data_IF_136603226500
#
_entry.id   IF_136603226500
#
_cell.length_a   1.000
_cell.length_b   1.000
_cell.length_c   1.000
_cell.angle_alpha   90.00
_cell.angle_beta   90.00
_cell.angle_gamma   90.00
#
_symmetry.space_group_name_H-M   'P 1'
#
loop_
_entity.id
_entity.type
_entity.pdbx_description
1 polymer ?
#
# COMPACT_ATOMS: atom_id res chain seq x y z
N UNK A 1 8.01 -11.66 0.47
CA UNK A 1 7.51 -12.42 -1.13
C UNK A 1 8.07 -13.79 -1.54
N UNK A 2 9.66 -14.06 -1.70
CA UNK A 2 10.55 -15.16 -2.22
C UNK A 2 10.40 -15.88 -1.23
N UNK A 3 11.12 -15.58 0.06
CA UNK A 3 11.46 -16.53 1.14
C UNK A 3 9.65 -17.33 1.19
N UNK A 4 8.41 -16.63 1.55
CA UNK A 4 7.53 -16.76 1.59
C UNK A 4 6.86 -17.95 0.37
N UNK A 5 7.56 -18.05 -0.91
CA UNK A 5 7.43 -18.86 -1.88
C UNK A 5 8.26 -20.01 -1.67
N UNK A 6 9.37 -19.91 -1.36
CA UNK A 6 10.18 -21.17 -1.21
C UNK A 6 9.82 -21.70 0.35
N UNK A 7 9.27 -21.03 1.40
CA UNK A 7 8.63 -21.78 2.18
C UNK A 7 7.75 -22.99 1.98
N UNK A 8 6.78 -22.17 1.73
CA UNK A 8 5.75 -23.02 1.00
C UNK A 8 5.76 -24.01 0.06
N UNK A 9 7.06 -23.76 -1.03
CA UNK A 9 7.62 -24.94 -1.44
C UNK A 9 8.40 -25.95 -1.15
N UNK A 10 8.59 -25.35 0.17
CA UNK A 10 9.76 -26.40 0.74
C UNK A 10 8.94 -27.38 1.53
N UNK A 11 7.99 -27.12 1.93
CA UNK A 11 6.66 -28.02 2.86
C UNK A 11 5.77 -27.94 1.63
N UNK A 12 5.53 -28.31 0.45
CA UNK A 12 4.56 -28.81 -0.27
C UNK A 12 3.12 -28.23 -0.24
N UNK A 13 3.11 -26.85 0.43
CA UNK A 13 1.98 -25.71 0.66
C UNK A 13 1.91 -25.44 -0.67
N UNK A 14 0.11 -24.75 -1.18
CA UNK A 14 -0.20 -23.87 -1.60
C UNK A 14 -0.07 -22.23 -1.25
N UNK A 15 0.87 -21.44 -2.61
CA UNK A 15 1.57 -20.33 -1.94
C UNK A 15 0.98 -19.49 -1.71
N UNK A 16 -0.56 -19.71 -1.56
CA UNK A 16 -1.44 -18.43 -1.04
C UNK A 16 -1.21 -17.05 0.06
N UNK A 17 -0.50 -17.62 0.73
CA UNK A 17 0.17 -16.61 1.90
C UNK A 17 1.36 -15.73 0.87
N UNK A 18 1.82 -15.87 0.17
CA UNK A 18 2.76 -14.84 -0.65
C UNK A 18 2.34 -14.60 -1.66
N UNK A 19 1.25 -15.03 -2.41
CA UNK A 19 0.05 -14.01 -3.30
C UNK A 19 -0.45 -13.32 -2.65
N UNK A 20 -0.87 -13.56 -1.23
CA UNK A 20 -1.59 -12.51 -0.30
C UNK A 20 -0.84 -11.27 -0.05
N UNK A 21 0.25 -11.44 0.35
CA UNK A 21 1.43 -10.37 0.60
C UNK A 21 1.72 -9.54 -0.75
N UNK A 22 0.94 -9.84 -1.84
CA UNK A 22 1.39 -8.54 -2.97
C UNK A 22 0.44 -7.52 -2.42
N UNK A 23 -0.39 -7.57 -2.06
CA UNK A 23 -1.49 -6.38 -1.56
C UNK A 23 -0.47 -5.23 -0.77
N UNK A 24 -0.33 -5.63 0.40
CA UNK A 24 0.66 -4.72 1.10
C UNK A 24 2.16 -4.01 0.40
N UNK A 25 2.74 -5.32 -0.25
CA UNK A 25 3.90 -4.66 -1.66
C UNK A 25 3.49 -3.99 -2.27
N UNK A 26 2.33 -3.65 -3.06
CA UNK A 26 1.75 -2.98 -4.24
C UNK A 26 1.29 -1.62 -3.52
N UNK A 27 1.07 -1.75 -2.16
CA UNK A 27 0.51 -0.57 -1.23
C UNK A 27 2.20 0.31 -0.93
N UNK A 28 2.59 -0.08 -0.64
CA UNK A 28 4.27 0.18 -0.42
C UNK A 28 4.55 0.57 -1.57
N UNK A 29 5.29 0.17 -2.86
CA UNK A 29 5.60 0.21 -3.77
C UNK A 29 4.95 1.63 -4.04
N UNK A 30 3.37 1.49 -4.24
CA UNK A 30 2.71 2.93 -4.75
C UNK A 30 3.00 4.40 -3.91
N UNK A 31 2.75 4.05 -2.38
CA UNK A 31 3.02 5.31 -2.12
C UNK A 31 4.11 5.91 -1.97
N UNK A 32 5.47 5.06 -1.46
CA UNK A 32 6.76 5.02 -1.20
C UNK A 32 7.87 5.28 -2.70
N UNK A 33 7.16 4.70 -3.71
CA UNK A 33 7.94 5.05 -4.70
C UNK A 33 7.13 5.90 -5.80
N UNK A 34 6.01 4.84 -6.34
CA UNK A 34 5.26 5.36 -7.46
C UNK A 34 4.83 7.12 -7.41
N UNK A 35 4.31 7.32 -6.49
CA UNK A 35 4.08 8.23 -5.99
C UNK A 35 4.51 9.32 -6.10
N UNK A 36 6.18 9.68 -5.27
CA UNK A 36 7.06 10.45 -5.36
C UNK A 36 7.94 10.66 -6.50
N UNK A 37 7.38 9.22 -7.32
CA UNK A 37 8.30 9.77 -8.95
C UNK A 37 7.86 10.47 -9.76
N UNK A 38 6.04 10.29 -9.44
CA UNK A 38 5.18 10.66 -10.32
C UNK A 38 5.28 12.79 -10.05
N UNK A 39 5.95 13.22 -8.51
CA UNK A 39 5.70 14.38 -8.03
C UNK A 39 7.05 14.89 -8.54
N UNK A 40 7.37 16.19 -8.19
CA UNK A 40 8.29 17.10 -8.34
C UNK A 40 10.24 16.34 -7.26
N UNK A 41 9.54 15.40 -6.93
CA UNK A 41 10.59 14.42 -5.96
C UNK A 41 10.21 13.90 -4.76
N UNK A 42 11.19 12.91 -3.69
CA UNK A 42 10.84 12.44 -2.83
C UNK A 42 10.62 12.93 -1.51
N UNK A 43 10.61 14.63 -1.77
CA UNK A 43 10.24 15.51 -0.36
C UNK A 43 8.84 15.15 -0.44
N UNK A 44 7.86 14.83 -1.65
CA UNK A 44 6.38 14.61 -1.09
C UNK A 44 5.83 13.08 -0.60
N UNK A 45 7.32 11.96 -0.31
CA UNK A 45 7.04 10.38 0.00
C UNK A 45 6.23 10.98 1.32
N UNK A 46 5.74 10.27 1.44
CA UNK A 46 5.41 10.02 3.03
C UNK A 46 6.50 9.65 3.98
N UNK A 47 7.08 10.03 5.24
CA UNK A 47 8.16 10.20 5.85
C UNK A 47 7.47 9.18 7.34
N UNK A 48 9.00 8.36 7.61
CA UNK A 48 8.60 7.18 8.69
C UNK A 48 8.56 7.48 9.61
N UNK A 49 7.34 8.52 10.51
CA UNK A 49 6.94 9.07 11.67
C UNK A 49 5.43 8.74 11.63
N UNK A 50 5.15 8.18 12.88
CA UNK A 50 3.23 8.77 13.06
C UNK A 50 2.68 9.99 12.78
N UNK A 51 3.61 10.84 13.02
CA UNK A 51 2.69 12.27 12.70
C UNK A 51 3.04 12.91 11.18
N UNK A 52 3.90 12.09 10.50
CA UNK A 52 4.18 12.52 8.92
C UNK A 52 3.39 11.64 8.36
N UNK A 53 2.77 10.33 8.17
CA UNK A 53 1.86 9.20 7.70
C UNK A 53 0.39 10.56 7.80
N UNK A 54 0.07 11.17 9.28
CA UNK A 54 -1.47 11.73 9.51
C UNK A 54 -1.78 12.86 8.32
N UNK A 55 0.10 13.71 8.36
CA UNK A 55 0.40 15.28 7.46
C UNK A 55 0.09 14.42 5.98
N UNK A 56 0.74 13.33 5.55
CA UNK A 56 0.29 12.82 4.23
C UNK A 56 -0.69 12.61 3.39
N UNK A 57 -1.79 11.75 4.67
CA UNK A 57 -3.33 11.75 4.81
C UNK A 57 -4.16 12.94 4.41
N UNK A 58 -3.84 13.73 5.29
CA UNK A 58 -4.46 15.20 5.20
C UNK A 58 -3.88 16.10 3.81
N UNK A 59 -2.63 15.86 3.44
CA UNK A 59 -1.98 16.46 2.26
C UNK A 59 -3.00 15.89 0.99
N UNK A 60 -3.22 14.52 1.07
CA UNK A 60 -3.57 13.91 0.09
C UNK A 60 -5.17 14.33 -0.11
N UNK A 61 -5.80 14.57 1.08
CA UNK A 61 -7.22 14.84 0.46
C UNK A 61 -6.98 16.09 0.25
N UNK A 62 -6.51 17.07 0.87
CA UNK A 62 -6.56 18.71 0.51
C UNK A 62 -5.87 19.01 -1.15
N UNK A 63 -5.40 17.79 -1.09
CA UNK A 63 -4.79 18.48 -2.65
C UNK A 63 -5.01 17.40 -3.95
N UNK A 64 -5.69 16.24 -3.42
CA UNK A 64 -6.18 14.93 -4.26
C UNK A 64 -7.79 14.48 -3.87
N UNK A 65 -8.07 14.94 -3.55
CA UNK A 65 -10.08 14.93 -3.19
C UNK A 65 -9.72 13.37 -2.84
N UNK A 66 -8.93 12.81 -2.27
CA UNK A 66 -8.67 11.27 -2.19
C UNK A 66 -9.82 10.55 -1.69
N UNK A 67 -10.30 10.82 -1.27
CA UNK A 67 -11.87 10.40 -0.50
C UNK A 67 -13.15 9.77 -1.57
N UNK A 68 -13.00 10.94 -2.45
CA UNK A 68 -13.77 10.98 -3.89
C UNK A 68 -13.32 9.80 -4.96
N UNK A 69 -12.20 9.58 -5.06
CA UNK A 69 -11.65 8.43 -5.86
C UNK A 69 -11.99 7.34 -5.65
N UNK A 70 -12.90 6.43 -6.69
CA UNK A 70 -13.43 4.89 -6.68
C UNK A 70 -12.35 3.97 -6.04
N UNK A 71 -11.21 4.04 -6.33
CA UNK A 71 -10.20 3.10 -6.38
C UNK A 71 -9.88 3.47 -4.41
N UNK A 72 -10.07 4.40 -4.14
CA UNK A 72 -9.49 4.14 -2.58
C UNK A 72 -11.10 3.71 -1.66
N UNK A 73 -12.28 4.30 -2.44
CA UNK A 73 -14.02 3.74 -2.18
C UNK A 73 -13.65 1.58 -1.96
N UNK A 74 -12.98 1.70 -3.31
CA UNK A 74 -13.35 -0.18 -3.30
C UNK A 74 -11.85 -0.56 -2.31
N UNK A 75 -11.06 -0.18 -1.90
CA UNK A 75 -9.65 -0.54 -0.77
C UNK A 75 -10.50 -0.38 0.27
N UNK A 76 -10.83 1.00 0.56
CA UNK A 76 -11.83 0.60 1.82
C UNK A 76 -12.88 0.02 2.59
N UNK A 77 -13.49 -0.46 1.61
CA UNK A 77 -14.65 -1.46 1.63
C UNK A 77 -13.73 -3.28 1.23
N UNK A 78 -12.42 -3.00 0.98
CA UNK A 78 -11.97 -4.35 0.95
C UNK A 78 -11.35 -4.41 2.48
N UNK A 79 -10.82 -3.59 2.80
CA UNK A 79 -10.61 -3.57 4.62
C UNK A 79 -11.34 -3.52 5.55
N UNK A 80 -12.44 -2.77 5.60
CA UNK A 80 -13.86 -3.02 6.17
C UNK A 80 -14.14 -4.23 6.24
N UNK A 81 -14.46 -4.72 4.89
CA UNK A 81 -15.05 -6.38 5.27
C UNK A 81 -14.67 -7.86 5.20
N UNK A 82 -12.95 -7.65 5.90
CA UNK A 82 -12.04 -8.68 6.23
C UNK A 82 -13.00 -9.02 7.40
N UNK A 83 -14.23 -9.92 7.43
CA UNK A 83 -14.52 -11.34 8.78
C UNK A 83 -13.56 -12.03 8.88
#
# INVERSE_FOLDING_TARGET
MLRQFELARSVQLRPYNAIAFSGPIAIFVSVFLIYPLGQSGWFFAPSFVVAAIFRFILFFQGFHNWTLNPFHMMGVAGIHHKR
#
